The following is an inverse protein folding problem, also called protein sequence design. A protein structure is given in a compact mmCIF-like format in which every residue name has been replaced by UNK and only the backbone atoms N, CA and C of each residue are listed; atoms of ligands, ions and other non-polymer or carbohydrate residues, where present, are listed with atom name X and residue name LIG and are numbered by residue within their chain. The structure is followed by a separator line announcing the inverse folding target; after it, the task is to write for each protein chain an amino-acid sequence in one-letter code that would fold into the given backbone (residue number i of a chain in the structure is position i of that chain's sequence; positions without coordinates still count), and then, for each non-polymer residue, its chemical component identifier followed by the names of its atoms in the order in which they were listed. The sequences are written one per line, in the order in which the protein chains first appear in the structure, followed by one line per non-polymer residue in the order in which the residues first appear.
data_IF_961298415186
#
_entry.id   IF_961298415186
#
_cell.length_a   1.000
_cell.length_b   1.000
_cell.length_c   1.000
_cell.angle_alpha   90.00
_cell.angle_beta   90.00
_cell.angle_gamma   90.00
#
_symmetry.space_group_name_H-M   'P 1'
#
loop_
_entity.id
_entity.type
_entity.pdbx_description
1 polymer ?
#
# COMPACT_ATOMS: atom_id res chain seq x y z
N UNK A 1 -9.96 32.62 44.67
CA UNK A 1 -7.86 32.64 44.65
C UNK A 1 -7.55 31.99 44.56
N UNK A 2 -7.25 31.17 43.57
CA UNK A 2 -6.49 29.57 43.90
C UNK A 2 -6.39 29.64 41.93
N UNK A 3 -4.50 30.09 42.30
CA UNK A 3 -3.78 29.63 40.63
C UNK A 3 -3.52 28.57 40.58
N UNK A 4 -3.72 28.39 39.54
CA UNK A 4 -3.09 26.66 38.72
C UNK A 4 -1.19 27.03 38.53
N UNK A 5 -1.10 26.49 39.12
CA UNK A 5 0.55 26.48 38.67
C UNK A 5 1.02 25.53 38.01
N UNK A 6 1.60 26.02 36.70
CA UNK A 6 2.11 25.19 35.69
C UNK A 6 3.21 26.20 35.58
N UNK A 7 3.64 24.24 36.25
CA UNK A 7 4.95 24.06 36.31
C UNK A 7 5.76 23.64 35.00
N UNK A 8 6.93 23.65 34.51
CA UNK A 8 7.89 23.92 33.40
C UNK A 8 7.93 22.07 33.44
N UNK A 9 7.18 21.84 32.61
CA UNK A 9 7.14 19.78 32.02
C UNK A 9 8.40 19.77 31.81
N UNK A 10 9.55 19.09 32.77
CA UNK A 10 10.95 18.50 31.81
C UNK A 10 10.46 18.02 30.82
N UNK A 11 11.56 18.19 29.99
CA UNK A 11 11.40 17.53 28.48
C UNK A 11 13.10 17.54 28.28
N UNK A 12 13.52 15.71 28.57
CA UNK A 12 15.06 15.38 28.27
C UNK A 12 15.32 15.93 26.59
N UNK A 13 16.43 16.46 26.35
CA UNK A 13 16.47 17.11 24.79
C UNK A 13 16.99 15.51 23.53
N UNK A 14 17.42 14.48 24.71
CA UNK A 14 17.55 13.01 24.11
C UNK A 14 16.42 12.05 24.14
N UNK A 15 15.34 12.28 24.38
CA UNK A 15 13.84 11.52 24.49
C UNK A 15 13.32 11.92 23.00
N UNK A 16 13.66 12.94 22.63
CA UNK A 16 12.85 13.50 20.85
C UNK A 16 13.66 12.33 20.13
N UNK A 17 12.69 10.99 19.34
CA UNK A 17 13.64 10.36 18.46
C UNK A 17 13.47 10.79 17.28
N UNK A 18 14.68 11.45 16.68
CA UNK A 18 14.41 11.86 15.50
C UNK A 18 13.98 11.21 14.53
N UNK A 19 12.66 11.40 14.12
CA UNK A 19 12.25 10.56 12.84
C UNK A 19 12.56 11.11 11.59
N UNK A 20 13.55 9.99 10.80
CA UNK A 20 14.28 10.65 9.65
C UNK A 20 13.62 10.79 8.52
N UNK A 21 13.97 12.31 8.10
CA UNK A 21 12.85 12.73 6.92
C UNK A 21 13.39 11.78 5.46
N UNK A 22 12.32 11.61 5.05
CA UNK A 22 12.23 11.05 3.70
C UNK A 22 12.21 11.89 2.60
N UNK A 23 13.45 12.17 1.26
CA UNK A 23 12.70 12.69 0.44
C UNK A 23 11.51 12.42 -0.44
N UNK A 24 10.35 13.40 -0.83
CA UNK A 24 9.04 13.58 -1.20
C UNK A 24 9.19 13.98 -2.37
N UNK A 25 8.51 13.19 -3.42
CA UNK A 25 7.93 13.94 -4.50
C UNK A 25 6.67 14.44 -4.25
N UNK A 26 5.82 15.07 -4.91
CA UNK A 26 4.64 15.08 -5.12
C UNK A 26 3.67 14.23 -5.23
N UNK A 27 4.04 13.21 -6.52
CA UNK A 27 3.26 12.28 -6.80
C UNK A 27 4.26 10.73 -6.96
N UNK A 28 4.00 9.84 -6.62
CA UNK A 28 4.19 8.45 -6.84
C UNK A 28 3.09 8.18 -8.18
N UNK A 29 3.43 7.20 -9.07
CA UNK A 29 2.35 6.96 -10.34
C UNK A 29 3.15 5.39 -10.21
N UNK A 30 1.89 4.93 -10.03
CA UNK A 30 1.82 3.29 -10.29
C UNK A 30 1.66 2.93 -11.50
N UNK A 31 2.49 2.33 -12.73
CA UNK A 31 1.99 2.12 -13.81
C UNK A 31 1.74 0.30 -14.25
N UNK A 32 0.29 0.11 -14.04
CA UNK A 32 0.34 -1.26 -14.06
C UNK A 32 0.66 -2.19 -12.76
N UNK A 33 -0.37 -3.53 -13.28
CA UNK A 33 0.24 -4.46 -11.67
C UNK A 33 -0.19 -5.35 -12.99
N UNK A 34 0.94 -6.39 -13.43
CA UNK A 34 0.69 -7.17 -14.29
C UNK A 34 0.79 -8.47 -13.55
N UNK A 35 -0.18 -9.51 -13.63
CA UNK A 35 0.00 -11.41 -13.30
C UNK A 35 1.07 -12.12 -14.08
N UNK A 36 1.24 -12.78 -13.35
CA UNK A 36 1.97 -14.17 -13.91
C UNK A 36 1.55 -14.20 -15.90
N UNK A 37 0.06 -14.91 -15.87
CA UNK A 37 -0.32 -14.95 -17.08
C UNK A 37 0.48 -14.11 -18.45
N UNK A 38 0.11 -12.51 -18.18
CA UNK A 38 0.20 -11.48 -19.07
C UNK A 38 2.09 -11.32 -19.22
N UNK A 39 3.08 -11.99 -18.24
CA UNK A 39 4.40 -12.54 -18.65
C UNK A 39 4.81 -13.81 -19.72
N UNK A 40 3.90 -14.40 -19.04
CA UNK A 40 3.81 -15.91 -20.05
C UNK A 40 3.18 -15.92 -21.37
N UNK A 41 2.12 -14.65 -21.98
CA UNK A 41 2.23 -14.10 -22.91
C UNK A 41 2.84 -13.49 -23.71
N UNK A 42 3.61 -13.46 -23.01
CA UNK A 42 5.12 -12.84 -23.68
C UNK A 42 4.68 -11.26 -24.61
N UNK A 43 6.04 -10.94 -25.24
CA UNK A 43 6.14 -9.13 -25.23
C UNK A 43 5.15 -8.22 -25.72
N UNK A 44 4.85 -8.87 -26.38
CA UNK A 44 3.72 -8.57 -27.41
C UNK A 44 1.93 -8.27 -26.43
N UNK A 45 2.02 -9.13 -25.54
CA UNK A 45 0.79 -9.13 -24.51
C UNK A 45 1.50 -7.58 -23.46
N UNK A 46 2.38 -7.78 -22.88
CA UNK A 46 2.80 -6.34 -22.19
C UNK A 46 2.90 -5.23 -22.73
N UNK A 47 3.46 -4.93 -24.39
CA UNK A 47 3.02 -4.00 -25.00
C UNK A 47 2.08 -3.33 -25.02
N UNK A 48 1.23 -4.51 -25.42
CA UNK A 48 -0.72 -3.64 -25.43
C UNK A 48 -1.43 -3.59 -23.86
N UNK A 49 -0.62 -3.92 -22.71
CA UNK A 49 -1.16 -3.72 -21.94
C UNK A 49 -0.66 -2.21 -21.64
N UNK A 50 0.69 -1.65 -21.65
CA UNK A 50 1.69 -0.12 -21.38
C UNK A 50 0.71 0.71 -22.65
N UNK A 51 0.20 0.33 -23.60
CA UNK A 51 -0.50 1.23 -24.77
C UNK A 51 -1.86 1.10 -24.01
N UNK A 52 -2.23 0.64 -22.77
CA UNK A 52 -3.74 0.87 -22.90
C UNK A 52 -3.44 2.14 -21.13
N UNK A 53 -2.17 1.40 -20.23
CA UNK A 53 -1.88 2.31 -18.91
C UNK A 53 -1.43 4.01 -19.50
N UNK A 54 -0.88 3.61 -20.30
CA UNK A 54 -0.58 5.27 -21.17
C UNK A 54 -1.68 6.69 -20.86
N UNK A 55 -3.20 6.35 -21.90
CA UNK A 55 -3.35 7.53 -21.52
C UNK A 55 -3.30 8.02 -20.15
N UNK A 56 -4.07 6.97 -19.45
CA UNK A 56 -4.03 7.36 -17.71
C UNK A 56 -2.90 7.51 -17.02
N UNK A 57 -1.94 6.87 -17.32
CA UNK A 57 -0.28 7.66 -16.81
C UNK A 57 -0.12 8.99 -17.09
N UNK A 58 -0.32 9.30 -18.39
CA UNK A 58 -0.29 10.77 -18.77
C UNK A 58 -1.07 11.96 -18.38
N UNK A 59 -2.61 11.20 -17.97
CA UNK A 59 -3.49 11.91 -17.23
C UNK A 59 -3.07 12.45 -15.93
N UNK A 60 -2.80 11.28 -15.51
CA UNK A 60 -2.63 11.00 -13.63
C UNK A 60 -0.89 12.46 -13.63
N UNK A 61 -0.02 12.22 -14.42
CA UNK A 61 1.27 12.97 -14.51
C UNK A 61 0.64 14.52 -15.18
N UNK A 62 -0.15 14.50 -16.05
CA UNK A 62 -0.73 16.28 -16.04
C UNK A 62 -1.66 16.46 -14.89
N UNK A 63 -2.33 15.99 -14.28
CA UNK A 63 -3.19 16.42 -12.94
C UNK A 63 -1.94 16.51 -11.90
N UNK A 64 -0.94 15.70 -11.49
CA UNK A 64 0.23 16.08 -10.86
C UNK A 64 1.19 17.00 -10.87
N UNK A 65 1.31 17.58 -11.97
CA UNK A 65 1.89 18.67 -12.45
C UNK A 65 1.48 19.76 -12.45
N UNK A 66 -0.21 19.89 -12.77
CA UNK A 66 -1.09 21.36 -12.60
C UNK A 66 -1.20 21.15 -10.93
N UNK A 67 -1.47 20.00 -9.82
CA UNK A 67 -1.80 20.46 -9.03
C UNK A 67 -0.17 21.10 -8.17
N UNK A 68 1.08 21.01 -8.79
CA UNK A 68 1.73 21.53 -8.22
C UNK A 68 2.45 23.03 -8.33
N UNK A 69 0.72 23.51 -8.79
CA UNK A 69 0.76 25.09 -8.87
C UNK A 69 1.65 25.79 -9.05
N UNK A 70 2.41 25.91 -10.35
CA UNK A 70 3.34 26.31 -11.33
C UNK A 70 4.72 26.40 -10.38
N UNK A 71 4.78 25.71 -9.84
CA UNK A 71 6.60 24.94 -8.68
C UNK A 71 6.48 24.03 -10.36
N UNK A 72 8.07 23.55 -10.18
CA UNK A 72 8.73 22.94 -11.09
C UNK A 72 7.60 21.03 -10.48
N UNK A 73 7.20 20.12 -11.19
CA UNK A 73 6.43 19.17 -10.45
C UNK A 73 7.88 18.22 -10.51
N UNK A 74 7.64 17.72 -8.99
CA UNK A 74 8.24 15.97 -8.79
C UNK A 74 7.20 14.85 -8.84
N UNK A 75 7.41 14.18 -9.83
CA UNK A 75 6.35 13.11 -10.20
C UNK A 75 7.26 11.85 -10.46
N UNK A 76 7.11 10.91 -9.58
CA UNK A 76 8.09 9.56 -9.76
C UNK A 76 7.22 8.57 -10.54
N UNK A 77 7.86 8.01 -11.41
CA UNK A 77 6.84 6.25 -12.01
C UNK A 77 7.49 4.98 -11.62
N UNK A 78 6.67 3.82 -10.91
CA UNK A 78 6.99 3.29 -10.31
C UNK A 78 6.66 1.68 -10.73
N UNK A 79 6.74 1.35 -10.77
CA UNK A 79 6.21 -0.70 -11.46
C UNK A 79 6.71 -1.74 -9.64
N UNK A 80 5.54 -2.51 -9.24
CA UNK A 80 5.32 -3.82 -8.74
C UNK A 80 5.97 -4.69 -9.25
N UNK A 81 6.62 -5.43 -8.92
CA UNK A 81 6.87 -6.96 -9.88
C UNK A 81 6.43 -7.86 -8.42
N UNK A 82 5.37 -8.66 -9.02
CA UNK A 82 5.21 -9.84 -8.10
C UNK A 82 5.61 -10.68 -8.48
N UNK A 83 6.63 -11.28 -7.30
CA UNK A 83 7.97 -12.05 -6.87
C UNK A 83 7.24 -12.83 -5.89
N UNK A 84 6.51 -12.41 -5.30
CA UNK A 84 5.89 -13.35 -3.84
C UNK A 84 4.94 -13.93 -4.16
N UNK A 85 3.93 -14.86 -5.06
CA UNK A 85 2.91 -15.27 -5.38
C UNK A 85 3.42 -16.07 -6.34
N UNK A 86 4.47 -15.23 -7.30
CA UNK A 86 5.10 -16.42 -8.43
C UNK A 86 6.46 -15.98 -8.75
N UNK A 87 7.02 -17.38 -8.71
CA UNK A 87 8.23 -16.49 -9.78
C UNK A 87 8.48 -17.71 -10.96
N UNK A 88 8.21 -16.93 -11.72
CA UNK A 88 8.26 -17.69 -13.58
C UNK A 88 9.86 -16.84 -13.77
N UNK A 89 10.32 -17.41 -14.26
CA UNK A 89 11.80 -17.21 -14.79
C UNK A 89 12.52 -16.79 -13.71
N UNK A 90 13.64 -15.64 -14.33
CA UNK A 90 14.57 -14.71 -13.45
C UNK A 90 14.65 -13.52 -13.80
N UNK A 91 15.27 -12.57 -12.99
CA UNK A 91 14.78 -11.20 -13.30
C UNK A 91 15.72 -10.57 -14.30
N UNK A 92 17.03 -11.69 -14.48
CA UNK A 92 17.85 -11.02 -16.01
C UNK A 92 16.46 -11.71 -17.18
N UNK A 93 15.90 -12.58 -17.26
CA UNK A 93 14.95 -13.01 -18.55
C UNK A 93 13.88 -12.02 -18.38
N UNK A 94 13.32 -11.81 -17.23
CA UNK A 94 11.78 -10.93 -17.48
C UNK A 94 11.91 -9.47 -17.44
N UNK A 95 12.60 -9.07 -17.05
CA UNK A 95 12.46 -7.21 -16.40
C UNK A 95 13.22 -6.56 -17.88
N UNK A 96 14.23 -6.83 -18.16
CA UNK A 96 15.04 -6.35 -19.73
C UNK A 96 13.42 -6.18 -20.72
N UNK A 97 12.69 -7.55 -20.47
CA UNK A 97 11.75 -7.72 -22.05
C UNK A 97 10.69 -6.28 -21.04
N UNK A 98 10.34 -6.29 -19.79
CA UNK A 98 8.99 -5.42 -19.64
C UNK A 98 9.77 -4.35 -19.64
N UNK A 99 10.95 -3.63 -19.50
CA UNK A 99 11.34 -2.08 -19.40
C UNK A 99 11.37 -1.80 -20.72
N UNK A 100 11.95 -2.71 -21.77
CA UNK A 100 11.81 -2.57 -23.34
C UNK A 100 10.54 -1.96 -23.80
N UNK A 101 9.69 -3.15 -22.92
CA UNK A 101 8.40 -3.07 -23.97
C UNK A 101 7.35 -1.85 -23.17
N UNK A 102 7.33 -1.62 -22.05
CA UNK A 102 7.19 -0.78 -21.51
C UNK A 102 7.62 1.64 -21.95
N UNK A 103 9.14 1.06 -22.58
CA UNK A 103 9.62 2.07 -23.34
C UNK A 103 9.07 2.00 -24.61
N UNK A 104 8.78 0.95 -25.32
CA UNK A 104 8.28 1.20 -26.74
C UNK A 104 6.59 1.56 -26.58
N UNK A 105 6.01 1.57 -25.83
CA UNK A 105 4.55 1.96 -25.33
C UNK A 105 4.36 3.26 -24.93
N UNK A 106 6.06 3.99 -24.97
CA UNK A 106 5.96 5.06 -24.59
C UNK A 106 6.23 5.64 -22.69
N UNK A 107 5.75 4.51 -21.93
CA UNK A 107 6.03 4.75 -20.57
C UNK A 107 7.50 4.62 -19.55
N UNK A 108 7.96 5.51 -19.10
CA UNK A 108 9.10 5.40 -18.35
C UNK A 108 8.64 4.92 -16.88
N UNK A 109 10.03 3.95 -16.66
CA UNK A 109 9.88 2.98 -15.06
C UNK A 109 11.16 4.11 -14.19
N UNK A 110 10.56 5.02 -13.22
CA UNK A 110 11.52 5.17 -12.57
C UNK A 110 12.03 4.46 -11.70
N UNK A 111 11.38 3.76 -11.07
CA UNK A 111 11.57 2.47 -9.91
C UNK A 111 10.98 1.26 -9.78
N UNK A 112 11.55 0.24 -9.78
CA UNK A 112 10.80 -1.02 -9.41
C UNK A 112 11.21 -1.49 -8.09
N UNK A 113 10.32 -1.98 -7.86
CA UNK A 113 9.96 -2.23 -6.60
C UNK A 113 9.21 -4.11 -6.54
N UNK A 114 9.86 -4.98 -5.71
CA UNK A 114 9.47 -6.38 -5.48
C UNK A 114 7.95 -6.38 -4.12
N UNK A 115 7.48 -7.02 -4.76
CA UNK A 115 6.44 -7.45 -3.78
C UNK A 115 6.41 -8.18 -2.79
N UNK A 116 7.45 -9.18 -2.48
CA UNK A 116 7.87 -9.82 -1.63
C UNK A 116 8.43 -8.61 -0.67
N UNK A 117 9.08 -7.78 -1.09
CA UNK A 117 9.85 -7.16 -0.23
C UNK A 117 8.75 -5.91 0.40
N UNK A 118 7.63 -6.11 0.51
CA UNK A 118 6.38 -5.65 1.33
C UNK A 118 5.89 -6.20 2.01
N UNK A 119 6.21 -7.77 2.40
CA UNK A 119 5.93 -9.07 3.18
C UNK A 119 7.22 -8.82 4.05
N UNK A 120 8.42 -8.39 3.85
CA UNK A 120 9.53 -8.54 4.55
C UNK A 120 11.18 -7.68 3.72
N UNK A 121 11.73 -7.11 4.57
CA UNK A 121 12.92 -6.77 4.15
C UNK A 121 14.04 -7.65 5.16
N UNK A 122 15.44 -7.24 4.82
CA UNK A 122 16.58 -8.07 5.62
C UNK A 122 16.35 -7.33 7.29
N UNK A 123 15.61 -6.15 7.14
CA UNK A 123 15.74 -5.39 8.54
C UNK A 123 14.54 -5.32 9.01
N UNK A 124 13.62 -5.93 8.66
CA UNK A 124 12.31 -5.76 9.00
C UNK A 124 10.71 -6.49 8.33
N UNK A 125 10.46 -7.23 9.23
CA UNK A 125 9.26 -7.76 8.52
C UNK A 125 7.89 -6.92 8.60
N UNK A 126 7.73 -6.62 7.17
CA UNK A 126 7.15 -5.10 7.11
C UNK A 126 5.77 -5.50 7.35
N UNK A 127 4.56 -6.74 6.30
CA UNK A 127 3.67 -6.75 6.84
C UNK A 127 3.38 -6.95 8.35
N UNK A 128 3.96 -7.54 8.76
CA UNK A 128 3.98 -8.03 10.35
C UNK A 128 4.02 -6.47 11.14
N UNK A 129 4.56 -5.74 10.67
CA UNK A 129 5.47 -4.72 11.15
C UNK A 129 3.86 -3.73 11.27
N UNK A 130 3.28 -4.01 9.74
CA UNK A 130 2.08 -3.15 9.38
C UNK A 130 0.71 -4.02 10.50
N UNK A 131 0.96 -5.00 10.37
CA UNK A 131 -0.35 -5.73 11.27
C UNK A 131 -0.27 -5.39 12.50
N UNK A 132 1.04 -5.52 12.95
CA UNK A 132 0.57 -4.68 14.63
C UNK A 132 0.25 -3.65 15.07
N UNK A 133 0.29 -2.77 14.00
CA UNK A 133 -0.52 -1.34 13.92
C UNK A 133 -1.96 -1.38 13.79
N UNK A 134 -2.59 -2.67 12.65
CA UNK A 134 -3.99 -2.71 13.25
C UNK A 134 -4.55 -2.39 14.82
N UNK A 135 -5.62 -1.46 14.13
CA UNK A 135 -6.24 -0.78 15.12
C UNK A 135 -7.93 -1.40 14.40
N UNK A 136 -8.94 -2.28 15.45
CA UNK A 136 -10.01 -2.72 15.59
C UNK A 136 -10.60 -1.75 15.52
N UNK A 137 -11.69 -1.30 14.66
CA UNK A 137 -12.76 -0.68 14.99
C UNK A 137 -14.03 -1.50 14.89
N UNK A 138 -14.02 -1.69 16.36
CA UNK A 138 -15.54 -1.92 17.13
C UNK A 138 -16.67 -0.93 16.58
N UNK A 139 -18.12 -2.01 15.91
CA UNK A 139 -18.98 -0.77 16.05
C UNK A 139 -19.60 -0.63 17.39
N UNK A 140 -20.21 0.78 17.91
CA UNK A 140 -20.86 1.01 18.78
C UNK A 140 -21.66 -0.10 19.65
N UNK A 141 -21.46 -0.54 20.53
CA UNK A 141 -22.00 -1.72 21.23
C UNK A 141 -21.49 -3.17 21.10
N UNK A 142 -20.64 -3.25 20.18
CA UNK A 142 -19.79 -4.44 19.92
C UNK A 142 -19.42 -4.57 21.01
N UNK A 143 -19.84 -6.44 21.56
CA UNK A 143 -19.03 -7.07 22.87
C UNK A 143 -18.02 -8.21 23.01
N UNK A 144 -17.32 -7.72 21.58
CA UNK A 144 -15.98 -8.86 21.08
C UNK A 144 -16.39 -10.17 20.60
N UNK A 145 -17.56 -10.30 20.35
CA UNK A 145 -18.45 -11.33 19.52
C UNK A 145 -17.22 -11.62 18.42
N UNK A 146 -16.29 -11.16 17.75
CA UNK A 146 -14.99 -11.50 16.94
C UNK A 146 -13.84 -11.52 17.62
N UNK A 147 -13.53 -12.96 17.50
CA UNK A 147 -11.54 -13.00 17.50
C UNK A 147 -11.03 -12.00 16.97
N UNK A 148 -10.04 -11.46 17.62
CA UNK A 148 -8.85 -10.52 16.79
C UNK A 148 -8.71 -10.62 15.94
N UNK A 149 -8.52 -9.36 14.94
CA UNK A 149 -7.91 -9.81 13.47
C UNK A 149 -6.52 -10.19 13.34
N UNK A 150 -5.59 -10.30 14.72
CA UNK A 150 -4.50 -10.86 14.45
C UNK A 150 -4.47 -12.34 14.99
N UNK A 151 -5.38 -12.97 15.53
CA UNK A 151 -5.82 -14.22 15.37
C UNK A 151 -6.38 -14.83 14.33
N UNK A 152 -7.24 -14.36 13.41
CA UNK A 152 -8.07 -14.92 12.31
C UNK A 152 -7.26 -14.40 11.03
N UNK A 153 -6.81 -13.21 10.69
CA UNK A 153 -6.39 -13.02 10.00
C UNK A 153 -7.20 -12.52 8.45
N UNK A 154 -8.62 -11.80 9.45
CA UNK A 154 -9.70 -11.40 8.90
C UNK A 154 -10.14 -9.92 8.88
N UNK A 155 -9.93 -9.03 8.77
CA UNK A 155 -10.20 -7.64 8.91
C UNK A 155 -11.46 -7.42 8.15
N UNK A 156 -12.43 -6.58 9.19
CA UNK A 156 -13.68 -6.60 9.04
C UNK A 156 -14.10 -4.68 9.18
N UNK A 157 -14.74 -3.96 8.00
CA UNK A 157 -15.28 -3.00 7.74
C UNK A 157 -16.40 -2.42 8.90
N UNK A 158 -16.92 -3.07 9.64
CA UNK A 158 -17.94 -2.99 10.25
C UNK A 158 -18.87 -4.25 11.01
N UNK A 159 -20.55 -4.26 11.03
CA UNK A 159 -20.73 -5.27 11.88
C UNK A 159 -21.71 -6.48 10.67
N UNK A 160 -21.45 -7.49 10.58
CA UNK A 160 -21.57 -8.45 9.55
C UNK A 160 -23.11 -8.97 9.90
N UNK A 161 -24.51 -9.21 8.99
CA UNK A 161 -25.88 -10.04 9.36
C UNK A 161 -25.19 -10.93 10.47
N UNK A 162 -26.66 -10.67 11.25
CA UNK A 162 -26.20 -12.18 12.12
C UNK A 162 -26.71 -13.73 11.48
N UNK A 163 -25.60 -14.62 12.04
CA UNK A 163 -25.69 -15.86 11.39
C UNK A 163 -26.84 -16.48 11.99
N UNK A 164 -28.12 -17.19 11.31
CA UNK A 164 -29.05 -17.80 11.77
C UNK A 164 -28.61 -19.10 12.46
N UNK A 165 -27.90 -18.93 13.36
CA UNK A 165 -27.40 -20.29 14.52
C UNK A 165 -28.72 -20.80 14.96
N UNK A 166 -28.57 -21.92 15.62
CA UNK A 166 -29.89 -22.35 16.37
C UNK A 166 -29.48 -21.59 17.58
N UNK A 167 -30.44 -20.61 17.63
CA UNK A 167 -30.85 -20.38 18.73
C UNK A 167 -31.51 -21.12 20.10
N UNK A 168 -31.30 -20.83 21.71
CA UNK A 168 -32.34 -21.89 22.06
C UNK A 168 -33.07 -21.92 21.99
N UNK A 169 -33.80 -23.16 22.12
CA UNK A 169 -35.14 -23.04 21.88
C UNK A 169 -36.57 -22.36 22.38
N UNK A 170 -35.88 -21.53 23.37
CA UNK A 170 -36.74 -20.09 24.36
C UNK A 170 -36.00 -18.61 23.85
N UNK A 171 -35.39 -18.34 22.69
CA UNK A 171 -35.36 -17.55 22.33
C UNK A 171 -35.66 -16.54 21.06
N UNK A 172 -36.30 -15.65 20.95
CA UNK A 172 -36.69 -14.92 20.18
C UNK A 172 -35.78 -14.92 18.84
N UNK A 173 -35.86 -15.61 17.70
CA UNK A 173 -34.94 -15.38 16.36
C UNK A 173 -34.95 -14.16 15.89
N UNK A 174 -33.50 -13.61 16.20
CA UNK A 174 -33.41 -11.99 15.92
C UNK A 174 -33.55 -12.25 14.49
N UNK A 175 -34.21 -11.93 13.54
CA UNK A 175 -34.63 -11.98 12.18
C UNK A 175 -33.53 -11.28 11.72
N UNK A 176 -33.35 -11.84 10.44
CA UNK A 176 -32.14 -11.18 9.43
C UNK A 176 -32.16 -9.64 9.05
N UNK A 177 -31.11 -9.17 9.27
CA UNK A 177 -30.77 -7.75 9.74
C UNK A 177 -29.41 -7.36 8.69
N UNK A 178 -29.77 -6.07 7.80
CA UNK A 178 -28.46 -6.05 7.01
C UNK A 178 -27.49 -5.63 7.73
N UNK A 179 -26.41 -6.11 6.62
CA UNK A 179 -24.98 -5.79 7.44
C UNK A 179 -24.81 -4.01 7.35
N UNK A 180 -23.38 -3.50 8.58
CA UNK A 180 -23.59 -2.16 8.77
C UNK A 180 -22.05 -1.64 8.67
N UNK A 181 -21.76 -0.94 7.81
CA UNK A 181 -20.68 -0.45 7.69
C UNK A 181 -20.08 1.03 8.58
N UNK A 182 -19.18 1.12 9.85
CA UNK A 182 -18.31 1.79 10.78
C UNK A 182 -18.43 3.11 9.70
N UNK A 183 -19.10 4.30 10.53
CA UNK A 183 -18.88 5.74 9.50
C UNK A 183 -19.78 5.82 8.35
N UNK A 184 -20.62 4.67 7.66
CA UNK A 184 -21.53 4.52 6.57
C UNK A 184 -22.40 5.91 6.77
N UNK A 185 -22.28 7.08 5.65
CA UNK A 185 -23.03 8.18 5.23
C UNK A 185 -24.54 7.95 5.66
N UNK A 186 -24.84 7.01 4.20
CA UNK A 186 -26.20 6.53 4.36
C UNK A 186 -26.38 5.32 3.75
N UNK A 187 -26.02 4.91 3.02
CA UNK A 187 -25.54 3.87 2.84
C UNK A 187 -24.30 2.98 3.44
N UNK A 188 -24.28 1.78 3.72
CA UNK A 188 -23.13 0.66 3.70
C UNK A 188 -22.42 -0.18 2.67
N UNK A 189 -21.21 -0.79 2.87
CA UNK A 189 -21.00 -1.39 1.84
C UNK A 189 -19.66 -2.11 2.72
N UNK A 190 -20.06 -3.35 3.29
CA UNK A 190 -19.76 -3.81 4.02
C UNK A 190 -18.30 -5.16 3.47
N UNK A 191 -17.31 -5.15 4.10
CA UNK A 191 -16.30 -6.36 3.46
C UNK A 191 -15.84 -7.43 5.06
N UNK A 192 -15.62 -8.03 5.00
CA UNK A 192 -14.17 -9.02 5.47
C UNK A 192 -13.42 -8.98 4.23
N UNK A 193 -12.39 -8.99 4.80
CA UNK A 193 -11.03 -8.68 3.91
C UNK A 193 -9.94 -9.65 4.66
N UNK A 194 -9.61 -11.03 4.28
CA UNK A 194 -8.45 -11.97 4.57
C UNK A 194 -7.44 -11.03 4.71
N UNK A 195 -6.42 -11.23 5.37
CA UNK A 195 -4.79 -10.43 5.30
C UNK A 195 -4.00 -11.40 4.95
N UNK A 196 -4.53 -13.01 5.83
CA UNK A 196 -3.30 -13.80 5.62
C UNK A 196 -3.64 -14.95 5.89
N UNK A 197 -3.87 -16.00 5.37
CA UNK A 197 -3.87 -17.90 5.17
C UNK A 197 -2.70 -18.41 6.21
N UNK A 198 -3.17 -19.62 6.36
CA UNK A 198 -1.87 -20.75 7.37
C UNK A 198 -2.43 -21.56 5.79
N UNK A 199 -2.77 -22.08 4.71
CA UNK A 199 -3.30 -23.03 3.92
C UNK A 199 -1.72 -23.65 3.58
N UNK A 200 -1.34 -24.59 3.49
CA UNK A 200 -0.65 -25.41 2.80
C UNK A 200 -0.60 -24.99 1.43
N UNK A 201 -0.17 -23.81 0.82
CA UNK A 201 0.14 -23.21 -0.04
C UNK A 201 1.17 -23.48 -0.45
N UNK A 202 1.38 -23.79 -1.93
CA UNK A 202 2.66 -24.55 -2.49
C UNK A 202 3.84 -23.26 -2.68
N UNK A 203 3.16 -22.13 -2.06
CA UNK A 203 4.18 -20.73 -2.38
C UNK A 203 5.02 -20.22 -1.75
N UNK A 204 5.89 -19.83 -2.13
CA UNK A 204 7.41 -19.75 -1.68
C UNK A 204 7.88 -18.76 -0.72
N UNK A 205 6.74 -18.21 -0.22
CA UNK A 205 6.99 -16.62 0.56
C UNK A 205 5.96 -16.96 2.06
N UNK A 206 6.71 -17.86 2.83
CA UNK A 206 6.15 -17.80 4.08
C UNK A 206 7.01 -16.64 5.42
N UNK A 207 5.73 -16.16 6.22
CA UNK A 207 6.23 -15.74 7.06
C UNK A 207 6.94 -16.76 8.11
N UNK A 208 7.64 -15.84 8.91
CA UNK A 208 7.99 -16.73 10.41
C UNK A 208 6.81 -17.98 11.15
N UNK A 209 5.94 -17.19 10.96
CA UNK A 209 4.21 -18.39 11.67
C UNK A 209 3.68 -19.22 11.02
N UNK A 210 4.53 -19.27 8.87
CA UNK A 210 3.86 -19.84 7.82
C UNK A 210 2.88 -18.96 7.42
N UNK A 211 2.80 -18.09 7.36
CA UNK A 211 1.37 -17.52 7.22
C UNK A 211 2.11 -16.97 5.68
N UNK A 212 0.93 -17.06 4.56
CA UNK A 212 0.92 -16.46 3.37
C UNK A 212 -0.12 -15.30 3.61
N UNK A 213 0.90 -13.90 3.51
CA UNK A 213 0.15 -12.63 2.87
C UNK A 213 -0.73 -12.15 2.00
N UNK A 214 -1.89 -11.82 2.34
CA UNK A 214 -3.10 -11.54 1.07
C UNK A 214 -2.01 -10.25 -0.17
N UNK A 215 -2.46 -10.50 -1.12
CA UNK A 215 -2.60 -9.08 -2.01
C UNK A 215 -2.90 -8.21 -1.46
N UNK A 216 -4.11 -7.17 -1.30
CA UNK A 216 -4.20 -6.62 -0.67
C UNK A 216 -3.75 -6.24 0.65
N UNK A 217 -3.33 -6.92 1.31
CA UNK A 217 -2.42 -6.67 2.50
C UNK A 217 -1.42 -6.03 2.48
N UNK A 218 -0.60 -6.96 1.52
CA UNK A 218 0.43 -6.28 0.70
C UNK A 218 0.33 -5.00 -0.35
N UNK A 219 -0.29 -4.67 -0.92
CA UNK A 219 -0.64 -3.94 -1.49
C UNK A 219 -0.98 -2.37 -0.79
N UNK A 220 -1.48 -2.84 0.94
CA UNK A 220 -1.68 -1.66 1.81
C UNK A 220 -0.36 -0.89 2.19
N UNK A 221 0.93 -1.98 2.45
CA UNK A 221 1.81 -1.74 2.99
C UNK A 221 3.16 -1.40 1.82
N UNK A 222 2.72 -1.34 0.11
CA UNK A 222 2.95 -0.94 -1.13
C UNK A 222 2.55 0.81 -0.15
N UNK A 223 1.39 1.05 -0.53
CA UNK A 223 0.74 2.34 -0.59
C UNK A 223 1.43 3.08 0.77
N UNK A 224 1.62 2.66 2.11
CA UNK A 224 2.95 3.27 3.25
C UNK A 224 4.09 3.73 2.63
N UNK A 225 4.65 2.83 2.13
CA UNK A 225 5.73 2.80 1.49
C UNK A 225 5.99 3.87 0.42
N UNK A 226 4.69 4.13 0.11
CA UNK A 226 5.37 4.88 -1.85
C UNK A 226 4.77 6.31 -0.79
N UNK A 227 3.80 6.25 0.16
CA UNK A 227 3.46 7.37 1.26
C UNK A 227 4.58 7.95 1.68
N UNK A 228 5.94 7.48 1.82
CA UNK A 228 6.77 7.65 3.03
C UNK A 228 6.93 7.56 4.40
N UNK A 229 5.64 6.57 4.90
CA UNK A 229 4.75 6.19 6.34
C UNK A 229 5.37 5.81 6.93
N UNK A 230 5.96 4.54 6.58
CA UNK A 230 6.92 3.94 7.38
C UNK A 230 8.16 4.16 7.93
N UNK A 231 8.13 4.25 9.01
CA UNK A 231 9.62 4.26 9.90
C UNK A 231 9.94 2.92 10.84
N UNK A 232 11.28 2.38 11.56
CA UNK A 232 11.31 1.83 12.47
C UNK A 232 12.55 2.05 12.70
N UNK A 233 12.47 2.45 14.01
CA UNK A 233 12.90 3.24 15.73
C UNK A 233 13.41 4.00 14.69
N UNK A 234 12.78 4.86 14.35
CA UNK A 234 12.73 6.60 13.59
C UNK A 234 13.44 6.67 12.16
N UNK A 235 13.74 5.37 11.71
CA UNK A 235 14.85 5.40 10.56
C UNK A 235 13.82 5.11 9.34
N UNK A 236 14.15 5.47 8.35
CA UNK A 236 13.49 5.05 6.88
C UNK A 236 13.71 3.39 6.64
N UNK A 237 12.61 2.59 6.36
CA UNK A 237 12.74 1.35 5.94
C UNK A 237 13.37 0.44 4.83
N UNK A 238 12.85 1.82 3.63
CA UNK A 238 13.21 1.84 2.57
C UNK A 238 14.07 2.71 2.01
N UNK A 239 15.13 2.19 0.89
CA UNK A 239 15.74 3.37 0.45
C UNK A 239 16.28 2.81 -0.90
N UNK A 240 15.85 3.35 -2.27
CA UNK A 240 16.30 3.16 -3.71
C UNK A 240 17.80 2.59 -3.67
N UNK A 241 17.83 1.47 -4.46
CA UNK A 241 19.40 1.18 -5.29
C UNK A 241 19.47 1.32 -6.35
N UNK A 242 20.33 2.58 -7.09
CA UNK A 242 20.80 2.32 -8.17
C UNK A 242 20.66 1.26 -8.68
N UNK A 243 20.39 1.03 -10.13
CA UNK A 243 20.17 0.43 -11.04
C UNK A 243 21.78 0.22 -11.58
N UNK A 244 22.66 -0.92 -11.19
CA UNK A 244 24.24 -1.07 -11.46
C UNK A 244 23.92 -2.49 -12.54
N UNK A 245 24.55 -2.21 -13.30
CA UNK A 245 24.71 -3.53 -14.47
C UNK A 245 23.83 -4.51 -14.62
N UNK A 246 23.82 -5.76 -14.87
CA UNK A 246 22.26 -6.69 -15.38
C UNK A 246 21.84 -6.71 -14.47
N UNK A 247 20.48 -7.34 -14.61
CA UNK A 247 19.69 -7.91 -13.20
C UNK A 247 20.15 -9.40 -12.81
N UNK A 248 19.92 -9.36 -11.80
CA UNK A 248 20.50 -10.38 -11.12
C UNK A 248 19.86 -12.13 -11.64
N UNK A 249 20.24 -13.22 -12.08
CA UNK A 249 20.04 -14.72 -11.99
C UNK A 249 19.01 -14.97 -11.32
N UNK A 250 18.46 -14.61 -9.58
CA UNK A 250 17.37 -14.81 -9.05
C UNK A 250 17.17 -13.63 -8.71
N UNK A 251 15.67 -14.08 -7.83
CA UNK A 251 14.65 -12.96 -7.85
C UNK A 251 15.52 -12.47 -6.09
N UNK A 252 16.11 -12.86 -5.02
CA UNK A 252 16.43 -13.01 -3.84
C UNK A 252 17.54 -11.93 -3.84
N UNK A 253 18.05 -11.75 -5.02
CA UNK A 253 19.54 -11.01 -5.27
C UNK A 253 19.18 -9.66 -5.48
N UNK A 254 17.82 -9.27 -6.27
CA UNK A 254 17.09 -8.42 -6.34
C UNK A 254 16.85 -6.84 -5.53
N UNK A 255 17.81 -6.10 -5.28
CA UNK A 255 17.18 -5.63 -4.17
C UNK A 255 15.52 -5.06 -4.06
N UNK A 256 15.08 -4.98 -3.27
CA UNK A 256 13.93 -4.66 -2.86
C UNK A 256 13.04 -3.33 -3.50
N UNK A 257 14.28 -1.78 -3.70
CA UNK A 257 13.35 -0.52 -4.44
C UNK A 257 14.85 -0.41 -5.13
N UNK A 258 14.52 -0.67 -6.45
CA UNK A 258 15.68 -0.09 -7.50
C UNK A 258 15.29 1.03 -8.02
N UNK A 259 16.15 2.03 -8.44
CA UNK A 259 16.03 3.33 -8.80
C UNK A 259 17.05 3.45 -10.15
N UNK A 260 15.48 2.99 -11.22
CA UNK A 260 16.23 2.83 -12.66
C UNK A 260 16.70 4.01 -13.30
N UNK A 261 16.06 5.35 -12.91
CA UNK A 261 16.69 6.51 -13.62
C UNK A 261 17.32 7.29 -12.54
N UNK A 262 18.50 7.59 -12.42
CA UNK A 262 19.28 8.56 -11.77
C UNK A 262 18.89 9.44 -11.17
N UNK A 263 17.63 10.28 -12.25
CA UNK A 263 17.33 11.67 -12.27
C UNK A 263 16.05 11.56 -12.09
N UNK A 264 15.40 10.45 -11.47
CA UNK A 264 14.05 10.28 -11.19
C UNK A 264 13.81 11.25 -9.57
N UNK A 265 12.34 12.11 -9.72
CA UNK A 265 12.00 12.54 -8.45
C UNK A 265 11.69 11.13 -7.27
N UNK A 266 12.02 11.90 -6.08
CA UNK A 266 11.84 10.88 -5.09
C UNK A 266 10.97 9.64 -5.20
N UNK A 267 10.80 8.41 -4.62
CA UNK A 267 10.09 7.30 -4.64
C UNK A 267 9.10 7.92 -4.03
N UNK A 268 9.21 8.39 -2.51
CA UNK A 268 7.99 8.59 -1.73
C UNK A 268 7.63 9.63 -2.27
N UNK A 269 6.63 9.76 -1.57
CA UNK A 269 5.58 10.68 -2.23
C UNK A 269 4.54 11.51 -1.15
N UNK A 270 3.96 12.40 -1.48
CA UNK A 270 2.61 13.08 -0.74
C UNK A 270 1.58 12.65 -1.16
N UNK A 271 1.25 12.02 -2.02
CA UNK A 271 0.14 11.00 -2.78
C UNK A 271 0.36 9.85 -3.83
N UNK A 272 -0.15 9.26 -3.91
CA UNK A 272 0.01 7.70 -4.52
C UNK A 272 -1.17 7.91 -5.88
N UNK A 273 -0.58 7.34 -7.04
CA UNK A 273 -1.58 7.06 -8.43
C UNK A 273 -1.22 5.59 -8.44
N UNK A 274 -2.55 5.24 -8.67
CA UNK A 274 -2.26 3.74 -9.18
C UNK A 274 -3.19 3.56 -10.70
N UNK A 275 -2.42 3.25 -11.94
CA UNK A 275 -3.40 2.85 -12.54
C UNK A 275 -3.34 1.29 -12.95
N UNK A 276 -4.60 0.63 -13.11
CA UNK A 276 -5.00 -0.56 -12.87
C UNK A 276 -6.30 -1.17 -13.41
N UNK A 277 -5.45 -2.44 -14.38
CA UNK A 277 -6.91 -3.13 -14.69
C UNK A 277 -7.97 -3.04 -13.80
N UNK A 278 -9.55 -3.27 -14.36
CA UNK A 278 -10.47 -2.73 -13.34
C UNK A 278 -10.80 -4.42 -12.82
N UNK A 279 -10.21 -5.23 -12.73
CA UNK A 279 -9.94 -6.61 -12.05
C UNK A 279 -9.72 -6.64 -10.49
N UNK A 280 -8.32 -5.51 -10.44
CA UNK A 280 -8.40 -5.13 -9.20
C UNK A 280 -9.10 -4.35 -8.49
N UNK A 281 -10.09 -3.49 -8.98
CA UNK A 281 -11.18 -3.03 -7.93
C UNK A 281 -11.69 -3.36 -6.62
N UNK A 282 -11.93 -4.82 -6.05
CA UNK A 282 -12.10 -5.30 -4.94
C UNK A 282 -11.12 -5.42 -4.44
N UNK A 283 -9.79 -5.27 -4.89
CA UNK A 283 -8.14 -5.53 -4.14
C UNK A 283 -7.97 -4.52 -3.54
N UNK A 284 -8.62 -2.89 -4.13
CA UNK A 284 -8.01 -1.59 -3.87
C UNK A 284 -8.88 -0.88 -3.08
N UNK A 285 -10.15 -1.93 -3.45
CA UNK A 285 -11.18 -1.65 -1.86
C UNK A 285 -11.14 -2.03 -0.39
N UNK A 286 -10.28 -3.17 -1.06
CA UNK A 286 -9.81 -3.82 0.62
C UNK A 286 -8.45 -3.13 1.11
N UNK A 287 -7.39 -2.55 0.13
CA UNK A 287 -6.65 -1.78 0.83
C UNK A 287 -7.15 -0.46 1.24
N UNK A 288 -8.09 -0.01 0.69
CA UNK A 288 -8.85 1.34 1.52
C UNK A 288 -8.81 1.23 2.95
N UNK A 289 -9.62 -0.11 2.70
CA UNK A 289 -10.56 -0.69 3.89
C UNK A 289 -8.85 -0.34 5.19
N UNK A 290 -8.07 -1.48 4.61
CA UNK A 290 -7.05 -1.91 5.64
C UNK A 290 -6.45 -0.61 6.11
N UNK A 291 -5.87 0.71 4.84
CA UNK A 291 -5.35 1.73 5.24
C UNK A 291 -6.30 2.30 6.58
N UNK A 292 -7.59 2.43 6.40
CA UNK A 292 -8.53 3.22 7.20
C UNK A 292 -8.25 2.48 8.63
N UNK A 293 -7.69 1.61 9.22
CA UNK A 293 -7.68 0.68 10.40
C UNK A 293 -5.96 0.83 10.51
N UNK A 294 -5.00 1.04 10.18
CA UNK A 294 -3.95 1.16 10.49
C UNK A 294 -3.03 2.52 11.04
N UNK A 295 -3.25 2.40 12.35
CA UNK A 295 -2.40 3.20 13.15
C UNK A 295 -0.93 3.76 12.74
N UNK A 296 -0.68 5.00 11.59
CA UNK A 296 0.23 5.40 11.11
C UNK A 296 1.24 6.32 12.19
N UNK A 297 2.75 6.33 11.89
CA UNK A 297 3.21 6.91 13.57
C UNK A 297 2.79 8.28 13.21
N UNK A 298 2.61 9.22 14.39
CA UNK A 298 2.28 10.81 14.15
C UNK A 298 3.34 11.29 13.62
N UNK A 299 4.76 11.24 13.87
CA UNK A 299 5.98 11.79 13.70
C UNK A 299 6.39 11.69 11.96
N UNK A 300 5.84 10.87 11.38
CA UNK A 300 5.80 10.93 10.17
C UNK A 300 4.75 11.24 9.40
N UNK A 301 3.66 11.43 9.90
CA UNK A 301 2.37 12.08 9.10
C UNK A 301 2.52 13.55 9.49
N UNK A 302 2.78 14.12 9.98
CA UNK A 302 3.25 15.57 10.70
C UNK A 302 4.14 15.96 9.80
N UNK A 303 5.39 15.19 9.60
CA UNK A 303 6.61 15.95 8.30
C UNK A 303 6.24 15.62 7.39
N UNK A 304 5.26 14.93 6.84
CA UNK A 304 5.21 14.92 5.24
C UNK A 304 3.72 16.06 5.11
N UNK A 305 3.03 16.33 6.00
CA UNK A 305 1.99 17.19 5.82
C UNK A 305 2.54 18.91 6.38
N UNK A 306 3.53 18.73 7.02
CA UNK A 306 4.06 20.73 7.10
C UNK A 306 5.14 20.47 6.02
N UNK A 307 5.49 19.33 5.44
CA UNK A 307 6.99 19.89 4.01
C UNK A 307 5.70 20.07 2.81
N UNK A 308 4.63 19.39 2.53
CA UNK A 308 3.47 19.33 1.93
C UNK A 308 2.73 21.03 2.12
N UNK A 309 2.60 21.54 3.07
CA UNK A 309 2.12 22.55 3.26
C UNK A 309 2.48 23.75 2.81
N UNK A 310 4.11 23.49 3.44
CA UNK A 310 5.10 24.59 2.93
C UNK A 310 5.27 24.69 1.38
N UNK A 311 5.26 23.93 0.96
CA UNK A 311 4.95 23.78 -0.82
C UNK A 311 3.26 24.18 -1.46
N UNK A 312 2.37 24.35 -0.42
CA UNK A 312 1.36 24.59 -1.06
C UNK A 312 0.69 23.90 -1.40
N UNK A 313 1.02 22.55 -1.12
CA UNK A 313 0.04 21.15 -1.29
C UNK A 313 -0.54 20.16 -0.18
N UNK A 314 -1.35 20.88 0.65
CA UNK A 314 -1.82 20.25 1.66
C UNK A 314 -2.41 19.06 1.60
N UNK A 315 -2.39 18.02 2.79
CA UNK A 315 -2.68 16.72 2.44
C UNK A 315 -3.51 16.10 3.16
N UNK A 316 -4.80 15.06 3.17
CA UNK A 316 -5.73 14.62 3.98
C UNK A 316 -4.71 14.23 5.08
N UNK A 317 -4.84 14.37 6.03
CA UNK A 317 -4.40 12.90 7.38
C UNK A 317 -4.44 11.99 7.27
N UNK A 318 -5.50 11.44 7.11
CA UNK A 318 -5.89 9.72 6.64
C UNK A 318 -5.06 9.48 5.47
N UNK A 319 -3.99 8.47 5.37
CA UNK A 319 -3.57 7.97 4.68
C UNK A 319 -4.03 7.77 3.10
N UNK A 320 -5.41 6.86 3.29
CA UNK A 320 -6.51 6.41 3.02
C UNK A 320 -6.59 7.09 1.46
N UNK A 321 -6.91 9.04 2.15
CA UNK A 321 -7.37 9.70 1.25
C UNK A 321 -6.31 10.35 0.62
N UNK A 322 -5.15 10.00 1.24
CA UNK A 322 -3.37 10.72 -0.20
C UNK A 322 -3.35 9.56 -1.37
N UNK A 323 -4.37 8.30 -1.69
CA UNK A 323 -3.87 7.39 -2.24
C UNK A 323 -5.22 7.87 -3.33
N UNK A 324 -4.86 7.39 -4.84
CA UNK A 324 -6.60 7.40 -5.76
C UNK A 324 -5.86 6.21 -7.14
N UNK A 325 -6.52 6.24 -7.56
CA UNK A 325 -6.80 4.98 -8.79
C UNK A 325 -7.83 5.59 -10.11
N UNK A 326 -6.74 4.73 -11.40
CA UNK A 326 -7.45 5.47 -12.68
C UNK A 326 -7.61 3.70 -12.83
N UNK A 327 -8.89 3.20 -13.06
CA UNK A 327 -9.48 1.76 -13.73
C UNK A 327 -9.43 1.92 -14.74
N UNK A 328 -8.91 0.89 -15.80
CA UNK A 328 -9.29 0.86 -17.27
C UNK A 328 -9.60 -0.67 -17.51
N UNK A 329 -10.62 -0.32 -18.39
CA UNK A 329 -11.24 -1.94 -19.23
C UNK A 329 -10.11 -2.68 -19.70
N UNK A 330 -10.07 -3.97 -19.59
CA UNK A 330 -9.39 -5.05 -20.52
C UNK A 330 -10.38 -5.23 -21.81
N UNK A 331 -9.15 -6.02 -22.41
CA UNK A 331 -9.75 -6.11 -23.71
C UNK A 331 -10.71 -7.30 -24.17
#
# INVERSE_FOLDING_TARGET
MGGAVNGPAFREATADPNTEAVPLSHVSLEIGHLYMEDFAAGPKRLRSQFEQVKPWADAALAAGANAAGGRRPRLSTCFLVDDYFTRFSTPAEVLPTLLSEAEAAGLRIDYLARESACAGTDRLPLARWAQHRLVESPAPGNNGSRPAVTKTGWLSNGERSPSSDPLEAMSQGGGWRPPSENGARRHSVFVDVELWDEHDSHDHHRDADGRTWSCPFLATVWQLLRLGLVRYEGKAVLRPQPQTGDFPGQWDDLPPLIQLNPAAAPFAAYRSVSVLPTRFLPVEHAVRVILGQLAVEEPALLQVAERAAREGLPVPREPADRISYAFYGEP
#
